data_IF_417340977143
#
_entry.id   IF_417340977143
#
_cell.length_a   1.000
_cell.length_b   1.000
_cell.length_c   1.000
_cell.angle_alpha   90.00
_cell.angle_beta   90.00
_cell.angle_gamma   90.00
#
_symmetry.space_group_name_H-M   'P 1'
#
loop_
_entity.id
_entity.type
_entity.pdbx_description
1 polymer ?
#
# COMPACT_ATOMS: atom_id res chain seq x y z
N UNK A 1 4.91 1.59 5.23
CA UNK A 1 4.10 1.09 4.44
C UNK A 1 4.51 -0.53 3.64
N UNK A 2 3.72 -1.25 4.57
CA UNK A 2 3.66 -2.70 4.65
C UNK A 2 2.93 -3.27 3.07
N UNK A 3 2.18 -2.63 2.23
CA UNK A 3 2.11 -2.66 1.47
C UNK A 3 2.62 -2.93 -0.17
N UNK A 4 3.78 -2.35 0.02
CA UNK A 4 5.01 -2.13 -0.56
C UNK A 4 5.56 -3.95 -0.99
N UNK A 5 5.20 -4.70 -0.27
CA UNK A 5 6.25 -5.94 0.50
C UNK A 5 4.97 -7.05 0.75
N UNK A 6 4.22 -6.82 0.47
CA UNK A 6 2.71 -7.87 0.67
C UNK A 6 2.12 -8.09 -0.81
N UNK A 7 2.20 -9.24 -1.22
CA UNK A 7 0.76 -9.46 -2.56
C UNK A 7 -0.30 -8.70 -2.13
N UNK A 8 -1.32 -8.89 -1.15
CA UNK A 8 -2.16 -8.65 -0.86
C UNK A 8 -2.21 -7.60 0.19
N UNK A 9 -3.35 -6.52 0.12
CA UNK A 9 -3.36 -5.45 0.98
C UNK A 9 -4.62 -5.40 1.82
N UNK A 10 -5.10 -5.22 3.04
CA UNK A 10 -6.25 -4.54 3.85
C UNK A 10 -7.20 -3.73 3.34
N UNK A 11 -7.86 -3.10 3.99
CA UNK A 11 -7.96 -1.92 4.21
C UNK A 11 -7.38 -0.96 4.99
N UNK A 12 -6.71 -1.35 5.99
CA UNK A 12 -5.75 -0.66 7.14
C UNK A 12 -4.76 -0.42 6.52
N UNK A 13 -3.75 -1.36 5.08
CA UNK A 13 -2.89 -1.47 4.65
C UNK A 13 -3.01 0.04 3.69
N UNK A 14 -4.66 0.01 2.67
CA UNK A 14 -4.53 1.29 1.70
C UNK A 14 -5.10 2.37 2.33
N UNK A 15 -5.03 2.21 4.06
CA UNK A 15 -5.25 3.32 5.08
C UNK A 15 -4.23 4.14 5.22
N UNK A 16 -2.93 3.34 5.41
CA UNK A 16 -1.85 3.65 5.74
C UNK A 16 -1.27 4.23 4.11
N UNK A 17 -1.26 3.37 3.24
CA UNK A 17 -0.67 3.79 2.03
C UNK A 17 -1.20 5.66 1.00
N UNK A 18 -2.15 5.58 1.86
CA UNK A 18 -3.54 7.42 1.54
C UNK A 18 -3.44 8.39 2.91
N UNK A 19 -2.02 8.14 3.45
CA UNK A 19 -1.55 8.42 4.26
C UNK A 19 -2.77 9.29 5.60
N UNK A 20 -3.21 8.14 6.24
CA UNK A 20 -4.58 8.34 7.01
C UNK A 20 -5.94 8.80 6.46
N UNK A 21 -5.73 8.50 5.15
CA UNK A 21 -7.34 8.58 4.31
C UNK A 21 -9.06 8.30 4.77
N UNK A 22 -9.65 8.90 4.55
CA UNK A 22 -10.80 8.96 5.44
C UNK A 22 -11.54 7.55 4.62
N UNK A 23 -11.77 6.68 5.57
CA UNK A 23 -12.14 5.34 5.80
C UNK A 23 -13.60 4.79 4.89
N UNK A 24 -14.52 5.98 4.32
CA UNK A 24 -15.03 5.81 3.23
C UNK A 24 -14.52 5.59 1.67
N UNK A 25 -13.27 6.47 1.73
CA UNK A 25 -12.61 6.42 0.53
C UNK A 25 -11.66 5.39 0.31
N UNK A 26 -11.06 4.79 1.53
CA UNK A 26 -10.21 3.54 1.77
C UNK A 26 -11.48 2.61 1.31
N UNK A 27 -12.64 2.48 1.46
CA UNK A 27 -13.58 1.35 1.51
C UNK A 27 -13.94 1.64 -0.42
N UNK A 28 -14.33 2.72 -0.68
CA UNK A 28 -14.13 2.65 -2.72
C UNK A 28 -12.85 2.37 -2.96
N UNK A 29 -11.83 2.62 -2.74
CA UNK A 29 -10.45 1.78 -3.05
C UNK A 29 -10.95 0.25 -3.34
N UNK A 30 -11.00 0.01 -1.66
CA UNK A 30 -11.03 -1.65 -1.93
C UNK A 30 -11.98 -2.26 -2.68
N UNK A 31 -13.45 -1.57 -3.02
CA UNK A 31 -14.55 -2.28 -3.47
C UNK A 31 -13.85 -2.12 -5.08
N UNK A 32 -13.64 -1.42 -5.36
CA UNK A 32 -12.81 -1.03 -6.99
C UNK A 32 -12.04 -1.74 -7.19
N UNK A 33 -10.60 -2.14 -6.23
CA UNK A 33 -9.74 -3.10 -6.45
C UNK A 33 -10.88 -4.61 -6.26
N UNK A 34 -11.99 -5.29 -5.81
CA UNK A 34 -12.58 -6.57 -5.61
C UNK A 34 -13.47 -6.68 -6.99
N UNK A 35 -13.97 -5.40 -7.48
CA UNK A 35 -14.32 -5.22 -8.48
C UNK A 35 -13.22 -5.67 -10.16
N UNK A 36 -12.20 -5.51 -9.83
CA UNK A 36 -11.14 -5.41 -11.00
C UNK A 36 -10.40 -7.04 -10.79
N UNK A 37 -10.67 -7.89 -9.57
CA UNK A 37 -9.94 -8.65 -9.05
C UNK A 37 -10.74 -9.69 -9.76
N UNK A 38 -11.93 -9.39 -9.88
CA UNK A 38 -13.08 -10.86 -10.88
C UNK A 38 -12.90 -12.03 -10.27
N UNK A 39 -12.87 -12.13 -9.09
CA UNK A 39 -12.75 -13.85 -8.48
C UNK A 39 -13.74 -13.91 -8.03
N UNK A 40 -14.53 -14.98 -8.74
CA UNK A 40 -15.50 -15.68 -8.72
C UNK A 40 -16.10 -16.05 -7.40
N UNK A 41 -14.90 -16.64 -6.59
CA UNK A 41 -15.29 -16.94 -5.29
C UNK A 41 -15.15 -16.35 -3.89
N UNK A 42 -14.00 -15.29 -4.21
CA UNK A 42 -13.62 -14.49 -3.04
C UNK A 42 -13.54 -14.92 -1.99
N UNK A 43 -12.42 -15.71 -2.63
CA UNK A 43 -11.44 -16.62 -1.09
C UNK A 43 -10.84 -15.69 -0.41
N UNK A 44 -10.70 -14.51 -0.69
CA UNK A 44 -10.10 -13.77 0.17
C UNK A 44 -10.92 -12.25 0.97
N UNK A 45 -11.78 -12.50 1.77
CA UNK A 45 -13.36 -11.25 1.55
C UNK A 45 -12.35 -10.26 2.03
N UNK A 46 -11.27 -10.36 2.91
CA UNK A 46 -10.72 -8.94 3.84
C UNK A 46 -9.54 -8.41 3.07
N UNK A 47 -9.34 -8.57 2.08
CA UNK A 47 -7.63 -8.69 1.04
C UNK A 47 -8.04 -8.68 -0.35
N UNK A 48 -7.34 -8.01 -0.94
CA UNK A 48 -7.25 -7.10 -2.40
C UNK A 48 -5.80 -7.54 -3.01
N UNK A 49 -5.54 -7.55 -3.91
CA UNK A 49 -4.03 -7.59 -4.75
C UNK A 49 -3.74 -6.49 -4.58
N UNK A 50 -1.98 -6.19 -3.93
CA UNK A 50 -1.74 -5.10 -4.03
C UNK A 50 -1.46 -3.90 -5.09
N UNK A 51 -0.98 -4.72 -6.38
CA UNK A 51 -0.50 -3.96 -7.08
C UNK A 51 -2.11 -3.45 -7.93
N UNK A 52 -3.35 -3.86 -7.54
CA UNK A 52 -4.90 -3.10 -8.05
C UNK A 52 -4.66 -2.33 -7.03
N UNK A 53 -4.57 -2.13 -5.91
CA UNK A 53 -4.47 -0.71 -4.94
C UNK A 53 -3.82 0.21 -5.64
N UNK A 54 -2.58 -0.15 -5.99
CA UNK A 54 -1.75 1.19 -7.09
C UNK A 54 -2.47 1.20 -8.32
N UNK A 55 -2.81 0.79 -8.99
CA UNK A 55 -3.28 0.79 -9.80
C UNK A 55 -4.60 1.73 -10.09
N UNK A 56 -5.65 1.39 -9.17
CA UNK A 56 -6.72 2.21 -8.46
C UNK A 56 -6.23 3.84 -8.67
N UNK A 57 -5.47 3.62 -7.49
CA UNK A 57 -5.00 5.02 -6.84
C UNK A 57 -4.28 5.68 -7.81
N UNK A 58 -3.98 5.23 -9.22
CA UNK A 58 -2.89 6.00 -10.11
C UNK A 58 -1.43 6.09 -9.34
N UNK A 59 -0.85 5.05 -8.89
CA UNK A 59 0.18 5.30 -8.22
C UNK A 59 1.12 4.46 -9.17
N UNK A 60 2.14 5.11 -9.47
CA UNK A 60 3.33 4.26 -9.94
C UNK A 60 4.18 3.43 -8.85
N UNK A 61 4.50 2.38 -8.68
CA UNK A 61 4.64 1.21 -8.23
C UNK A 61 5.91 1.31 -7.61
N UNK A 62 7.07 1.27 -9.07
CA UNK A 62 8.23 1.45 -9.03
C UNK A 62 8.74 2.91 -8.29
N UNK A 63 8.28 3.60 -8.68
CA UNK A 63 8.32 5.41 -8.02
C UNK A 63 7.84 5.22 -6.30
N UNK A 64 6.87 4.57 -5.67
CA UNK A 64 6.65 4.60 -4.82
C UNK A 64 7.60 4.01 -3.47
N UNK A 65 7.70 2.16 -4.45
CA UNK A 65 8.72 1.13 -3.63
C UNK A 65 10.44 2.08 -3.62
N UNK A 66 10.81 2.80 -5.14
CA UNK A 66 12.03 3.46 -4.84
C UNK A 66 11.64 4.70 -3.28
N UNK A 67 11.08 5.71 -3.24
CA UNK A 67 10.83 6.26 -2.57
C UNK A 67 10.92 5.75 -1.11
N UNK A 68 10.11 4.49 -1.15
CA UNK A 68 10.44 3.79 0.35
C UNK A 68 11.94 3.98 0.78
N UNK A 69 12.29 3.17 -0.25
CA UNK A 69 13.99 2.33 -0.20
C UNK A 69 14.94 3.94 -0.07
N UNK A 70 14.66 5.06 -0.28
CA UNK A 70 15.01 6.30 -0.49
C UNK A 70 15.31 6.52 1.31
N UNK A 71 13.75 6.60 1.32
CA UNK A 71 13.42 7.01 2.84
C UNK A 71 14.16 5.93 3.84
N UNK A 72 14.22 4.94 4.09
CA UNK A 72 14.75 3.90 4.85
C UNK A 72 16.33 3.94 4.94
N UNK A 73 16.85 4.30 4.13
CA UNK A 73 18.29 3.81 3.96
C UNK A 73 18.69 5.35 4.86
N UNK A 74 18.22 7.12 4.15
CA UNK A 74 18.24 8.47 4.70
C UNK A 74 18.08 7.92 6.25
N UNK A 75 16.98 6.88 6.62
CA UNK A 75 16.63 7.21 8.18
C UNK A 75 18.05 6.51 8.76
N UNK A 76 18.41 5.42 8.45
CA UNK A 76 19.76 4.49 8.78
C UNK A 76 20.76 5.34 9.29
N UNK A 77 21.29 6.39 8.38
CA UNK A 77 22.45 7.52 8.16
C UNK A 77 22.03 8.30 9.22
N UNK A 78 21.11 8.52 9.89
CA UNK A 78 20.82 9.68 10.69
C UNK A 78 21.15 8.96 12.30
N UNK A 79 20.70 7.96 12.00
CA UNK A 79 21.09 6.89 13.60
C UNK A 79 21.92 6.93 13.65
N UNK A 80 22.99 6.46 12.75
CA UNK A 80 24.55 6.28 12.99
C UNK A 80 25.17 7.68 13.44
N UNK A 81 24.72 8.76 13.28
CA UNK A 81 25.62 9.95 13.43
C UNK A 81 25.59 10.60 14.68
N UNK A 82 24.14 10.04 15.22
CA UNK A 82 23.89 10.36 16.81
C UNK A 82 24.51 9.49 18.10
N UNK A 83 25.38 8.72 17.60
CA UNK A 83 26.01 7.65 18.44
C UNK A 83 26.93 7.53 18.36
N UNK A 84 27.99 8.52 18.32
CA UNK A 84 29.26 8.97 18.70
C UNK A 84 29.41 10.14 18.94
#
# INVERSE_FOLDING_TARGET
MKILFNAYATKSDIQELMGGGRWKKVSKVFDECKKLENDPFNLRPNKVPSHLVFKVLGLNYSFALRQYKEQTNAQSSKTAQLSN
#
